data_IF_618242934775
#
_entry.id   IF_618242934775
#
_cell.length_a   1.000
_cell.length_b   1.000
_cell.length_c   1.000
_cell.angle_alpha   90.00
_cell.angle_beta   90.00
_cell.angle_gamma   90.00
#
_symmetry.space_group_name_H-M   'P 1'
#
loop_
_entity.id
_entity.type
_entity.pdbx_description
1 polymer ?
#
# COMPACT_ATOMS: atom_id res chain seq x y z
N UNK A 1 -36.02 6.66 -41.12
CA UNK A 1 -34.35 6.18 -41.02
C UNK A 1 -33.09 6.94 -41.36
N UNK A 2 -32.45 7.59 -40.03
CA UNK A 2 -31.41 8.83 -40.39
C UNK A 2 -30.30 8.17 -39.89
N UNK A 3 -29.64 7.78 -40.67
CA UNK A 3 -28.28 7.16 -40.05
C UNK A 3 -27.59 8.75 -39.61
N UNK A 4 -27.24 8.78 -38.24
CA UNK A 4 -25.70 9.24 -37.27
C UNK A 4 -24.46 9.16 -38.12
N UNK A 5 -24.00 10.12 -38.72
CA UNK A 5 -22.73 9.50 -39.13
C UNK A 5 -22.07 10.03 -37.88
N UNK A 6 -20.51 8.49 -37.90
CA UNK A 6 -20.05 8.57 -36.34
C UNK A 6 -19.58 9.91 -36.39
N UNK A 7 -19.26 10.04 -35.47
CA UNK A 7 -18.10 11.77 -35.30
C UNK A 7 -16.47 11.32 -34.86
N UNK A 8 -16.10 12.24 -36.04
CA UNK A 8 -14.35 11.94 -36.10
C UNK A 8 -13.83 12.44 -35.15
N UNK A 9 -13.60 11.84 -34.20
CA UNK A 9 -12.78 12.80 -32.98
C UNK A 9 -11.51 12.82 -33.28
N UNK A 10 -10.91 14.25 -33.50
CA UNK A 10 -9.65 14.70 -33.94
C UNK A 10 -8.62 13.77 -32.89
N UNK A 11 -7.71 13.71 -33.52
CA UNK A 11 -6.86 13.20 -32.59
C UNK A 11 -5.92 14.18 -31.77
N UNK A 12 -6.08 15.41 -31.72
CA UNK A 12 -5.53 16.28 -31.06
C UNK A 12 -6.37 16.55 -29.46
N UNK A 13 -8.21 16.47 -29.98
CA UNK A 13 -8.95 16.65 -29.00
C UNK A 13 -8.82 15.30 -27.69
N UNK A 14 -8.32 14.23 -28.08
CA UNK A 14 -7.51 12.90 -27.25
C UNK A 14 -6.87 13.33 -26.35
N UNK A 15 -5.69 13.65 -26.77
CA UNK A 15 -4.15 14.31 -26.31
C UNK A 15 -4.75 15.97 -25.23
N UNK A 16 -5.62 16.20 -25.66
CA UNK A 16 -6.17 17.31 -24.79
C UNK A 16 -7.51 16.95 -23.23
N UNK A 17 -7.94 15.91 -23.88
CA UNK A 17 -8.57 15.33 -22.61
C UNK A 17 -7.85 14.06 -21.54
N UNK A 18 -6.72 13.44 -22.68
CA UNK A 18 -5.75 12.34 -21.61
C UNK A 18 -5.02 13.30 -20.55
N UNK A 19 -4.59 14.47 -21.08
CA UNK A 19 -3.80 16.00 -20.16
C UNK A 19 -4.60 16.45 -18.98
N UNK A 20 -5.77 16.99 -19.72
CA UNK A 20 -7.03 17.15 -18.26
C UNK A 20 -7.03 16.01 -17.04
N UNK A 21 -7.24 14.64 -18.03
CA UNK A 21 -7.45 13.65 -16.65
C UNK A 21 -6.31 13.07 -16.09
N UNK A 22 -4.80 13.41 -16.13
CA UNK A 22 -3.48 13.31 -15.34
C UNK A 22 -4.01 14.59 -14.45
N UNK A 23 -4.33 16.32 -14.87
CA UNK A 23 -4.39 17.14 -13.95
C UNK A 23 -5.57 16.79 -13.29
N UNK A 24 -6.45 16.40 -12.98
CA UNK A 24 -7.84 15.40 -12.13
C UNK A 24 -6.91 15.27 -11.02
N UNK A 25 -6.04 13.52 -11.46
CA UNK A 25 -6.00 12.42 -10.83
C UNK A 25 -4.79 13.34 -10.08
N UNK A 26 -3.71 13.71 -10.91
CA UNK A 26 -2.43 14.38 -10.50
C UNK A 26 -2.49 14.68 -8.80
N UNK A 27 -2.87 15.49 -8.44
CA UNK A 27 -2.94 15.63 -7.34
C UNK A 27 -3.41 14.88 -5.88
N UNK A 28 -4.50 13.67 -6.08
CA UNK A 28 -4.42 12.44 -5.21
C UNK A 28 -3.62 11.72 -5.74
N UNK A 29 -2.62 11.40 -6.47
CA UNK A 29 -1.27 10.30 -6.86
C UNK A 29 -0.34 11.02 -6.38
N UNK A 30 -0.46 12.48 -6.22
CA UNK A 30 1.10 13.13 -5.23
C UNK A 30 0.94 12.59 -3.95
N UNK A 31 -0.37 13.44 -3.44
CA UNK A 31 -0.61 13.03 -1.96
C UNK A 31 -0.37 10.94 -1.14
N UNK A 32 -1.13 10.26 -2.34
CA UNK A 32 -0.80 8.74 -2.19
C UNK A 32 0.76 8.58 -2.37
N UNK A 33 1.10 9.03 -3.13
CA UNK A 33 2.93 8.65 -3.62
C UNK A 33 3.81 9.30 -1.46
N UNK A 34 3.32 10.62 -1.82
CA UNK A 34 3.95 11.65 -0.40
C UNK A 34 3.66 10.88 0.55
N UNK A 35 2.54 10.22 1.11
CA UNK A 35 2.21 9.78 2.24
C UNK A 35 1.84 8.24 2.34
N UNK A 36 2.23 7.61 1.45
CA UNK A 36 2.17 6.04 1.06
C UNK A 36 3.84 5.67 0.84
N UNK A 37 4.33 6.60 0.05
CA UNK A 37 5.75 5.73 -0.39
C UNK A 37 6.90 6.39 0.23
N UNK A 38 6.60 7.40 1.33
CA UNK A 38 7.84 7.89 1.86
C UNK A 38 8.00 7.03 3.41
N UNK A 39 6.78 7.06 3.68
CA UNK A 39 6.85 5.83 5.19
C UNK A 39 7.18 4.61 4.70
N UNK A 40 7.12 4.48 3.94
CA UNK A 40 7.31 2.74 3.48
C UNK A 40 8.76 2.88 2.93
N UNK A 41 9.37 3.35 2.46
CA UNK A 41 10.80 3.87 2.10
C UNK A 41 11.58 3.78 3.40
N UNK A 42 10.80 4.83 4.00
CA UNK A 42 11.57 5.42 5.41
C UNK A 42 11.73 4.10 6.41
N UNK A 43 10.42 3.46 7.16
CA UNK A 43 10.30 1.60 6.98
C UNK A 43 11.37 0.76 6.45
N UNK A 44 11.40 0.89 5.12
CA UNK A 44 11.95 -0.93 4.36
C UNK A 44 13.56 -0.06 5.29
N UNK A 45 14.30 0.96 4.93
CA UNK A 45 15.19 1.86 5.42
C UNK A 45 15.75 1.46 6.54
N UNK A 46 15.02 1.69 7.82
CA UNK A 46 14.68 0.99 9.48
C UNK A 46 14.73 0.45 9.36
N UNK A 47 14.18 -1.05 8.59
CA UNK A 47 14.34 -2.19 9.27
C UNK A 47 15.68 -2.78 9.04
N UNK A 48 16.58 -2.39 8.19
CA UNK A 48 17.90 -2.28 7.98
C UNK A 48 18.67 -1.74 9.29
N UNK A 49 18.07 -1.19 10.20
CA UNK A 49 19.22 -0.61 11.56
C UNK A 49 18.46 -1.13 12.53
N UNK A 50 19.36 -0.55 13.25
CA UNK A 50 18.72 -1.11 14.72
C UNK A 50 18.43 0.27 15.28
N UNK A 51 17.32 0.48 14.94
CA UNK A 51 16.35 1.95 15.37
C UNK A 51 15.44 1.66 16.34
N UNK A 52 16.18 2.40 17.91
CA UNK A 52 15.40 2.64 18.94
C UNK A 52 15.10 4.13 19.52
N UNK A 53 14.36 4.59 20.61
CA UNK A 53 14.16 5.50 21.20
C UNK A 53 15.79 6.70 21.43
N UNK A 54 16.45 5.93 21.42
CA UNK A 54 17.97 6.87 21.82
C UNK A 54 17.96 7.14 20.54
N UNK A 55 17.89 6.39 19.64
CA UNK A 55 18.19 6.82 17.94
C UNK A 55 17.30 7.93 17.46
N UNK A 56 16.29 8.19 17.91
CA UNK A 56 15.18 9.37 17.70
C UNK A 56 15.71 10.69 18.61
N UNK A 57 16.58 10.48 19.63
CA UNK A 57 17.12 11.59 20.85
C UNK A 57 18.50 12.54 20.20
N UNK A 58 19.72 11.05 19.08
CA UNK A 58 20.72 11.07 18.97
C UNK A 58 21.08 10.52 17.53
N UNK A 59 20.96 10.83 16.32
CA UNK A 59 21.28 10.42 14.92
C UNK A 59 22.60 9.56 14.66
N UNK A 60 23.41 9.43 15.72
CA UNK A 60 24.78 9.31 15.68
C UNK A 60 24.73 7.44 16.42
N UNK A 61 23.34 7.11 17.15
CA UNK A 61 23.16 6.04 17.79
C UNK A 61 22.34 5.38 16.50
N UNK A 62 21.95 5.84 15.27
CA UNK A 62 21.54 4.69 14.59
C UNK A 62 22.31 4.19 13.84
N UNK A 63 22.85 2.35 14.44
CA UNK A 63 23.37 1.28 13.83
C UNK A 63 22.58 0.46 12.59
N UNK A 64 23.71 0.62 11.82
CA UNK A 64 23.04 -0.74 10.55
C UNK A 64 23.54 -1.72 10.84
N UNK A 65 22.74 -3.11 11.25
CA UNK A 65 22.94 -4.18 10.73
C UNK A 65 22.29 -4.93 9.58
N UNK A 66 21.82 -4.55 9.01
CA UNK A 66 21.58 -5.61 7.63
C UNK A 66 19.96 -6.27 7.86
N UNK A 67 20.46 -7.45 7.24
CA UNK A 67 19.13 -8.24 7.62
C UNK A 67 19.17 -9.05 8.94
N UNK A 68 19.83 -8.57 10.15
CA UNK A 68 20.17 -8.92 11.34
C UNK A 68 18.61 -9.11 12.11
N UNK A 69 17.97 -7.70 11.82
CA UNK A 69 16.80 -7.91 12.08
C UNK A 69 15.22 -8.97 11.53
N UNK A 70 15.57 -9.61 10.07
CA UNK A 70 14.99 -10.18 10.13
C UNK A 70 15.28 -11.78 10.83
N UNK A 71 16.61 -12.20 10.73
CA UNK A 71 16.93 -12.99 11.21
C UNK A 71 16.12 -13.23 12.53
N UNK A 72 16.43 -12.49 13.69
CA UNK A 72 15.67 -12.45 14.65
C UNK A 72 14.25 -12.99 15.08
N UNK A 73 13.73 -12.01 13.79
CA UNK A 73 12.20 -12.14 13.79
C UNK A 73 11.83 -13.46 13.29
N UNK A 74 12.30 -14.23 12.39
CA UNK A 74 12.02 -15.39 12.09
C UNK A 74 12.41 -16.50 12.88
N UNK A 75 13.48 -16.30 13.58
CA UNK A 75 14.00 -17.11 14.71
C UNK A 75 13.15 -17.10 16.32
N UNK A 76 11.97 -15.94 16.11
CA UNK A 76 11.20 -15.82 17.27
C UNK A 76 9.89 -16.74 16.90
N UNK A 77 9.47 -17.59 18.10
CA UNK A 77 8.28 -18.44 18.27
C UNK A 77 7.09 -17.47 18.05
N UNK A 78 7.40 -16.47 19.13
CA UNK A 78 6.04 -15.38 19.15
C UNK A 78 5.74 -15.33 17.39
N UNK A 79 6.55 -14.67 16.97
CA UNK A 79 6.34 -14.08 15.42
C UNK A 79 5.60 -14.94 14.84
N UNK A 80 5.76 -16.45 15.19
CA UNK A 80 4.63 -17.34 13.85
C UNK A 80 3.41 -17.71 14.64
N UNK A 81 3.48 -17.89 16.19
CA UNK A 81 2.37 -17.31 16.55
C UNK A 81 1.07 -16.78 16.23
N UNK A 82 1.92 -15.40 16.15
CA UNK A 82 1.25 -14.22 16.06
C UNK A 82 0.62 -14.10 14.65
N UNK A 83 1.65 -14.40 13.35
CA UNK A 83 1.30 -14.80 11.99
C UNK A 83 0.23 -15.96 12.11
N UNK A 84 0.33 -17.21 12.27
CA UNK A 84 -0.44 -17.87 12.69
C UNK A 84 -2.15 -17.18 13.07
N UNK A 85 -1.95 -16.67 13.85
CA UNK A 85 -3.15 -16.18 14.53
C UNK A 85 -4.14 -14.81 13.19
N UNK A 86 -3.37 -14.44 13.14
CA UNK A 86 -3.45 -13.20 12.05
C UNK A 86 -4.29 -13.58 11.03
N UNK A 87 -3.01 -14.87 10.21
CA UNK A 87 -3.57 -15.61 8.46
C UNK A 87 -5.08 -16.33 9.37
N UNK A 88 -5.16 -16.94 10.45
CA UNK A 88 -6.16 -17.48 10.84
C UNK A 88 -7.98 -16.73 10.68
N UNK A 89 -7.64 -15.67 11.64
CA UNK A 89 -8.62 -14.42 11.65
C UNK A 89 -9.11 -13.82 10.09
N UNK A 90 -7.60 -13.93 9.12
CA UNK A 90 -8.15 -13.12 7.56
C UNK A 90 -8.84 -14.79 7.26
N UNK A 91 -8.35 -15.49 7.07
CA UNK A 91 -9.03 -16.93 6.12
C UNK A 91 -10.62 -17.27 6.71
N UNK A 92 -10.42 -16.81 7.98
CA UNK A 92 -12.14 -17.29 8.44
C UNK A 92 -13.10 -16.08 8.34
N UNK A 93 -12.39 -14.82 8.28
CA UNK A 93 -13.50 -14.08 9.11
C UNK A 93 -13.43 -13.51 7.88
N UNK A 94 -12.57 -13.50 6.34
CA UNK A 94 -13.48 -12.47 5.16
C UNK A 94 -14.30 -13.37 4.84
N UNK A 95 -14.13 -14.61 4.41
CA UNK A 95 -15.17 -15.56 4.18
C UNK A 95 -16.21 -15.19 4.40
N UNK A 96 -15.95 -15.82 6.25
CA UNK A 96 -17.27 -15.18 6.80
C UNK A 96 -18.27 -14.22 6.68
N UNK A 97 -17.86 -13.49 6.87
CA UNK A 97 -18.65 -11.73 6.59
C UNK A 97 -19.08 -11.60 5.55
N UNK A 98 -18.01 -12.36 4.52
CA UNK A 98 -19.09 -11.95 2.94
C UNK A 98 -20.30 -13.11 3.14
N UNK A 99 -20.15 -14.23 3.27
CA UNK A 99 -21.46 -14.96 3.47
C UNK A 99 -22.17 -14.91 4.68
N UNK A 100 -21.93 -13.79 5.74
CA UNK A 100 -22.86 -13.48 6.06
C UNK A 100 -23.80 -12.12 6.00
N UNK A 101 -22.36 -11.25 4.88
CA UNK A 101 -23.24 -10.13 4.14
C UNK A 101 -24.17 -10.60 3.16
N UNK A 102 -24.04 -11.90 2.22
CA UNK A 102 -24.38 -12.11 1.06
C UNK A 102 -25.55 -12.88 1.54
N UNK A 103 -25.63 -13.58 2.68
CA UNK A 103 -26.99 -14.17 3.14
C UNK A 103 -27.88 -13.44 3.81
N UNK A 104 -27.93 -12.09 4.17
CA UNK A 104 -28.76 -10.96 4.52
C UNK A 104 -29.24 -10.37 3.86
N UNK A 105 -28.49 -10.18 2.39
CA UNK A 105 -29.02 -9.82 1.46
C UNK A 105 -29.88 -10.40 0.44
N UNK A 106 -29.98 -11.33 0.10
CA UNK A 106 -31.11 -11.93 -0.18
C UNK A 106 -32.01 -12.82 0.75
#
# INVERSE_FOLDING_TARGET
MTAVAPSSVRPSSLRKRERAAWGFVAPALIAIGVFFAIPVFAALLLSLTDFDIYALADIGNMRFVGLQNYERLFSNPLFWGAMKNTGLFAVLGVPLSIATSLGAAV
#
